data_IF_064700080079
#
_entry.id   IF_064700080079
#
_cell.length_a   1.000
_cell.length_b   1.000
_cell.length_c   1.000
_cell.angle_alpha   90.00
_cell.angle_beta   90.00
_cell.angle_gamma   90.00
#
_symmetry.space_group_name_H-M   'P 1'
#
loop_
_entity.id
_entity.type
_entity.pdbx_description
1 polymer ?
#
# COMPACT_ATOMS: atom_id res chain seq x y z
N UNK A 1 -1.05 0.58 -18.53
CA UNK A 1 -1.58 0.86 -17.31
C UNK A 1 -2.47 -0.84 -17.05
N UNK A 2 -3.20 -0.51 -18.17
CA UNK A 2 -4.35 -1.83 -18.20
C UNK A 2 -3.83 -3.19 -17.66
N UNK A 3 -2.69 -3.59 -18.00
CA UNK A 3 -2.12 -5.16 -17.37
C UNK A 3 -1.51 -5.20 -16.60
N UNK A 4 -1.51 -3.92 -15.57
CA UNK A 4 -0.85 -3.89 -13.95
C UNK A 4 -1.76 -4.17 -12.97
N UNK A 5 -3.12 -3.25 -12.90
CA UNK A 5 -4.21 -3.59 -11.83
C UNK A 5 -4.71 -4.74 -12.18
N UNK A 6 -5.00 -5.94 -13.53
CA UNK A 6 -5.20 -7.08 -13.71
C UNK A 6 -4.74 -7.77 -12.83
N UNK A 7 -3.05 -7.67 -12.92
CA UNK A 7 -2.44 -8.53 -12.40
C UNK A 7 -2.52 -8.65 -10.22
N UNK A 8 -2.57 -7.36 -10.22
CA UNK A 8 -2.53 -7.34 -9.24
C UNK A 8 -4.05 -7.52 -8.34
N UNK A 9 -5.25 -7.76 -9.34
CA UNK A 9 -6.84 -8.27 -8.95
C UNK A 9 -6.56 -9.72 -8.83
N UNK A 10 -5.67 -10.75 -9.78
CA UNK A 10 -5.51 -11.80 -9.76
C UNK A 10 -5.12 -12.41 -8.53
N UNK A 11 -4.08 -11.96 -7.94
CA UNK A 11 -2.96 -11.69 -7.04
C UNK A 11 -3.93 -11.75 -5.91
N UNK A 12 -4.56 -10.82 -5.60
CA UNK A 12 -5.38 -10.54 -4.62
C UNK A 12 -6.95 -11.61 -4.43
N UNK A 13 -7.37 -12.04 -5.64
CA UNK A 13 -8.10 -13.19 -5.29
C UNK A 13 -7.64 -14.31 -5.02
N UNK A 14 -6.41 -14.45 -5.34
CA UNK A 14 -5.20 -15.83 -4.97
C UNK A 14 -5.64 -15.69 -3.85
N UNK A 15 -4.44 -14.96 -3.10
CA UNK A 15 -4.62 -14.62 -1.61
C UNK A 15 -6.00 -14.78 -0.53
N UNK A 16 -6.84 -14.24 -1.17
CA UNK A 16 -8.36 -14.48 -0.77
C UNK A 16 -9.06 -15.53 -0.78
N UNK A 17 -8.84 -16.40 -1.71
CA UNK A 17 -9.33 -18.29 -2.32
C UNK A 17 -8.44 -18.47 -1.28
N UNK A 18 -6.67 -18.49 -0.95
CA UNK A 18 -6.30 -19.45 0.01
C UNK A 18 -6.25 -19.22 1.40
N UNK A 19 -7.17 -17.87 1.89
CA UNK A 19 -7.12 -17.61 3.23
C UNK A 19 -8.79 -18.70 3.71
N UNK A 20 -9.80 -18.14 2.32
CA UNK A 20 -10.59 -19.19 2.73
C UNK A 20 -10.80 -20.62 2.40
N UNK A 21 -9.71 -21.16 1.80
CA UNK A 21 -9.53 -22.76 1.37
C UNK A 21 -8.80 -23.00 3.02
N UNK A 22 -8.07 -22.32 3.87
CA UNK A 22 -7.75 -22.44 5.04
C UNK A 22 -8.32 -22.37 5.90
N UNK A 23 -9.65 -21.74 5.79
CA UNK A 23 -10.66 -21.77 7.41
C UNK A 23 -11.28 -22.59 6.81
N UNK A 24 -11.65 -23.21 5.61
CA UNK A 24 -12.83 -24.50 5.56
C UNK A 24 -11.56 -25.60 5.85
N UNK A 25 -10.49 -25.77 6.03
CA UNK A 25 -9.30 -27.00 6.31
C UNK A 25 -9.24 -26.83 7.74
N UNK A 26 -9.44 -25.52 8.86
CA UNK A 26 -9.28 -25.83 9.67
C UNK A 26 -10.80 -26.20 10.31
N UNK A 27 -11.58 -25.30 9.57
CA UNK A 27 -13.17 -25.72 10.03
C UNK A 27 -13.94 -27.05 10.22
N UNK A 28 -13.00 -28.05 9.77
CA UNK A 28 -13.05 -29.36 9.44
C UNK A 28 -12.98 -30.05 10.83
N UNK A 29 -12.93 -29.02 11.92
CA UNK A 29 -12.71 -29.97 13.10
C UNK A 29 -14.29 -30.75 13.30
N UNK A 30 -14.07 -31.91 14.04
CA UNK A 30 -15.20 -32.48 14.22
C UNK A 30 -16.47 -31.58 15.08
N UNK A 31 -17.63 -31.31 14.85
CA UNK A 31 -18.93 -31.26 15.49
C UNK A 31 -19.03 -31.59 17.04
N UNK A 32 -18.15 -31.93 18.13
CA UNK A 32 -18.85 -32.47 19.09
C UNK A 32 -19.66 -32.00 19.84
N UNK A 33 -20.90 -32.74 20.08
CA UNK A 33 -21.69 -31.74 20.75
C UNK A 33 -21.62 -31.90 21.93
N UNK A 34 -21.70 -30.56 23.05
CA UNK A 34 -21.15 -30.47 23.89
C UNK A 34 -22.74 -30.35 24.67
N UNK A 35 -23.07 -31.05 25.46
CA UNK A 35 -24.54 -31.92 26.34
C UNK A 35 -23.87 -31.52 27.82
N UNK A 36 -25.32 -31.04 28.44
CA UNK A 36 -25.16 -30.88 29.86
C UNK A 36 -24.60 -32.30 30.20
N UNK A 37 -24.10 -32.52 31.78
CA UNK A 37 -23.88 -33.83 31.90
C UNK A 37 -24.58 -34.42 32.81
N UNK A 38 -26.20 -33.74 33.34
CA UNK A 38 -27.83 -34.74 33.08
C UNK A 38 -28.18 -35.40 31.99
N UNK A 39 -27.65 -34.65 30.85
CA UNK A 39 -28.71 -35.08 29.78
C UNK A 39 -27.34 -36.55 29.15
N UNK A 40 -25.82 -36.49 29.61
CA UNK A 40 -25.32 -37.48 29.29
C UNK A 40 -25.60 -38.48 30.38
N UNK A 41 -26.13 -38.59 31.13
CA UNK A 41 -26.47 -39.14 32.18
C UNK A 41 -28.01 -40.25 31.64
N UNK A 42 -28.61 -39.32 30.84
CA UNK A 42 -30.08 -39.45 30.04
C UNK A 42 -29.18 -40.32 28.80
N UNK A 43 -28.21 -40.18 28.22
CA UNK A 43 -28.06 -40.65 26.91
C UNK A 43 -27.09 -42.34 27.65
N UNK A 44 -26.68 -42.40 29.19
CA UNK A 44 -26.46 -43.75 29.82
C UNK A 44 -27.42 -44.37 30.00
N UNK A 45 -28.55 -43.89 30.61
CA UNK A 45 -30.05 -44.77 30.97
C UNK A 45 -31.01 -45.17 29.57
N UNK A 46 -30.85 -44.86 28.07
CA UNK A 46 -31.34 -45.06 27.36
C UNK A 46 -31.32 -46.51 26.86
N UNK A 47 -32.91 -47.33 26.25
CA UNK A 47 -32.88 -48.42 25.96
C UNK A 47 -32.07 -48.50 24.60
N UNK A 48 -31.27 -50.16 24.80
CA UNK A 48 -29.64 -50.35 23.50
C UNK A 48 -30.14 -50.30 22.49
N UNK A 49 -31.84 -50.12 21.85
CA UNK A 49 -32.29 -49.38 20.55
C UNK A 49 -32.41 -48.34 20.20
N UNK A 50 -31.96 -47.33 20.87
CA UNK A 50 -32.11 -45.57 20.81
C UNK A 50 -30.96 -45.33 20.37
N UNK A 51 -31.16 -44.41 19.27
CA UNK A 51 -29.67 -44.15 18.20
C UNK A 51 -28.99 -42.74 19.41
N UNK A 52 -29.14 -42.56 20.07
CA UNK A 52 -29.05 -41.46 21.30
C UNK A 52 -27.98 -42.34 22.56
N UNK A 53 -28.10 -43.83 22.57
CA UNK A 53 -27.14 -44.43 23.74
C UNK A 53 -26.01 -44.33 23.52
N UNK A 54 -25.02 -44.39 24.65
CA UNK A 54 -23.47 -44.42 24.64
C UNK A 54 -23.41 -45.74 24.46
N UNK A 55 -22.44 -45.81 23.25
CA UNK A 55 -21.39 -47.51 22.54
C UNK A 55 -20.46 -47.23 22.98
N UNK A 56 -19.93 -47.58 23.85
CA UNK A 56 -18.06 -48.11 23.78
C UNK A 56 -17.37 -47.17 25.24
N UNK A 57 -16.51 -47.28 25.20
CA UNK A 57 -15.49 -46.90 25.86
C UNK A 57 -15.72 -45.32 26.13
N UNK A 58 -16.03 -44.82 27.34
CA UNK A 58 -16.15 -43.64 27.94
C UNK A 58 -14.47 -42.72 28.20
N UNK A 59 -13.96 -41.82 27.14
CA UNK A 59 -13.01 -41.28 27.88
C UNK A 59 -13.24 -39.86 28.84
N UNK A 60 -12.32 -39.99 29.84
CA UNK A 60 -12.16 -38.47 30.68
C UNK A 60 -10.86 -38.03 30.77
N UNK A 61 -10.99 -36.41 30.66
CA UNK A 61 -9.75 -35.70 30.52
C UNK A 61 -10.25 -34.99 31.54
N UNK A 62 -9.47 -35.13 32.84
CA UNK A 62 -9.66 -34.24 34.21
C UNK A 62 -8.73 -33.09 34.07
N UNK A 63 -9.14 -31.74 34.21
CA UNK A 63 -8.51 -30.64 34.32
C UNK A 63 -8.90 -29.66 35.78
N UNK A 64 -7.69 -29.68 36.72
CA UNK A 64 -8.07 -28.94 37.89
C UNK A 64 -8.68 -27.64 37.70
N UNK A 65 -8.68 -27.28 36.99
CA UNK A 65 -9.53 -25.61 36.99
C UNK A 65 -10.54 -25.68 36.14
N UNK A 66 -11.05 -26.56 35.11
CA UNK A 66 -12.31 -26.76 33.85
C UNK A 66 -12.64 -27.34 34.67
N UNK A 67 -13.23 -28.62 35.37
CA UNK A 67 -13.36 -29.72 35.74
C UNK A 67 -13.42 -31.12 34.81
N UNK A 68 -14.16 -32.25 35.29
CA UNK A 68 -13.84 -33.26 33.81
C UNK A 68 -14.84 -33.39 32.78
N UNK A 69 -14.16 -33.22 31.70
CA UNK A 69 -14.19 -34.18 30.26
C UNK A 69 -14.55 -35.11 30.04
N UNK A 70 -16.72 -35.45 29.79
CA UNK A 70 -16.36 -37.12 29.47
C UNK A 70 -16.81 -37.13 28.26
N UNK A 71 -16.30 -37.85 27.50
CA UNK A 71 -16.39 -37.84 26.13
C UNK A 71 -16.78 -39.76 25.52
N UNK A 72 -17.67 -39.66 24.49
CA UNK A 72 -18.16 -40.77 24.67
C UNK A 72 -18.74 -41.01 23.04
N UNK A 73 -18.79 -42.09 22.32
CA UNK A 73 -19.65 -42.32 21.30
C UNK A 73 -21.08 -42.83 21.30
N UNK A 74 -21.75 -42.49 20.33
CA UNK A 74 -23.30 -42.71 20.38
C UNK A 74 -23.60 -43.27 19.46
N UNK A 75 -24.60 -44.93 19.24
CA UNK A 75 -24.54 -45.28 18.86
C UNK A 75 -25.19 -44.94 17.01
N UNK A 76 -25.60 -43.95 16.79
CA UNK A 76 -25.65 -43.09 15.53
C UNK A 76 -23.93 -42.90 15.24
N UNK A 77 -22.91 -42.78 15.58
CA UNK A 77 -21.80 -42.47 15.02
C UNK A 77 -21.22 -41.33 15.40
N UNK A 78 -21.84 -40.15 16.11
CA UNK A 78 -21.24 -39.22 16.57
C UNK A 78 -20.90 -39.29 17.84
N UNK A 79 -20.14 -38.62 18.05
CA UNK A 79 -19.26 -38.51 19.89
C UNK A 79 -19.97 -37.21 20.16
N UNK A 80 -20.53 -37.48 21.84
CA UNK A 80 -21.05 -36.30 22.55
C UNK A 80 -19.77 -35.78 23.89
N UNK A 81 -19.69 -34.71 24.23
CA UNK A 81 -18.71 -34.65 25.13
C UNK A 81 -19.22 -33.91 26.21
N UNK A 82 -19.64 -34.13 27.27
CA UNK A 82 -19.97 -33.82 28.76
C UNK A 82 -19.31 -32.73 29.69
N UNK A 83 -19.32 -31.97 30.67
CA UNK A 83 -18.45 -31.02 31.27
C UNK A 83 -19.24 -31.35 32.97
N UNK A 84 -18.47 -32.02 33.80
CA UNK A 84 -19.14 -31.96 35.27
C UNK A 84 -17.77 -30.90 36.26
N UNK A 85 -18.70 -30.45 37.00
CA UNK A 85 -17.75 -29.54 38.20
C UNK A 85 -16.65 -30.73 38.85
N UNK A 86 -15.61 -29.84 39.07
CA UNK A 86 -14.59 -30.93 39.73
C UNK A 86 -14.78 -31.24 41.59
N UNK A 87 -15.38 -32.34 41.59
CA UNK A 87 -16.41 -32.74 42.76
C UNK A 87 -16.01 -33.94 42.74
N UNK A 88 -15.51 -34.69 44.14
CA UNK A 88 -15.00 -35.93 43.89
C UNK A 88 -16.25 -36.86 44.69
N UNK A 89 -17.48 -36.04 44.44
CA UNK A 89 -18.36 -36.96 45.02
C UNK A 89 -19.57 -37.56 43.53
N UNK A 90 -19.15 -36.34 42.50
CA UNK A 90 -19.82 -36.91 40.86
C UNK A 90 -18.49 -37.47 40.26
N UNK A 91 -17.46 -37.74 40.74
CA UNK A 91 -16.51 -38.69 39.64
C UNK A 91 -16.52 -39.85 40.20
N UNK A 92 -17.39 -40.43 41.77
CA UNK A 92 -17.69 -41.95 42.34
C UNK A 92 -18.54 -41.91 42.13
N UNK A 93 -19.73 -41.40 41.99
CA UNK A 93 -21.23 -41.45 41.17
C UNK A 93 -21.18 -41.85 39.58
N UNK A 94 -20.35 -41.43 38.90
CA UNK A 94 -19.96 -41.70 37.12
C UNK A 94 -19.05 -43.12 37.55
N UNK A 95 -18.32 -43.15 38.31
CA UNK A 95 -17.56 -44.37 38.29
C UNK A 95 -18.08 -45.92 38.47
N UNK A 96 -19.36 -45.43 40.06
CA UNK A 96 -19.93 -46.95 40.19
C UNK A 96 -21.16 -46.51 38.98
N UNK A 97 -21.91 -45.79 38.38
CA UNK A 97 -22.70 -45.60 37.11
C UNK A 97 -22.16 -46.68 36.02
N UNK A 98 -20.68 -46.18 35.95
CA UNK A 98 -20.00 -47.06 34.09
C UNK A 98 -19.52 -47.92 35.04
N UNK A 99 -19.34 -48.62 35.87
CA UNK A 99 -18.61 -49.62 36.42
C UNK A 99 -19.68 -50.96 36.32
N UNK A 100 -20.95 -50.61 37.43
CA UNK A 100 -22.21 -51.25 36.98
C UNK A 100 -22.14 -51.56 35.41
N UNK A 101 -21.87 -51.08 34.77
CA UNK A 101 -22.27 -51.11 33.16
C UNK A 101 -20.98 -51.85 32.55
N UNK A 102 -19.89 -52.46 32.80
CA UNK A 102 -19.18 -52.99 32.29
C UNK A 102 -18.57 -52.13 31.12
N UNK A 103 -18.18 -50.94 31.41
CA UNK A 103 -17.96 -49.66 30.63
C UNK A 103 -16.51 -49.17 30.54
N UNK A 104 -15.48 -49.71 30.34
CA UNK A 104 -14.32 -49.07 30.42
C UNK A 104 -14.28 -47.68 30.48
N UNK A 105 -13.07 -47.12 31.61
CA UNK A 105 -12.94 -45.54 31.58
C UNK A 105 -11.67 -45.72 31.47
N UNK A 106 -11.67 -44.80 30.30
CA UNK A 106 -10.19 -44.76 29.70
C UNK A 106 -9.54 -43.11 29.94
N UNK A 107 -8.55 -42.79 31.16
CA UNK A 107 -8.59 -41.58 31.39
C UNK A 107 -7.19 -41.43 30.74
N UNK A 108 -7.68 -40.30 29.92
CA UNK A 108 -6.27 -39.51 29.22
C UNK A 108 -5.78 -38.14 29.76
N UNK A 109 -4.35 -38.36 30.28
CA UNK A 109 -4.30 -37.05 30.38
C UNK A 109 -4.26 -35.89 29.39
N UNK A 110 -4.46 -34.73 29.82
CA UNK A 110 -4.14 -33.24 28.92
C UNK A 110 -3.03 -33.16 28.16
N UNK A 111 -3.12 -34.20 26.76
CA UNK A 111 -1.59 -33.76 26.26
C UNK A 111 -1.12 -32.53 25.84
N UNK A 112 -0.54 -31.77 26.40
CA UNK A 112 -0.23 -30.16 26.18
C UNK A 112 0.63 -30.28 25.01
N UNK A 113 1.05 -31.47 24.01
CA UNK A 113 1.28 -31.34 22.88
C UNK A 113 0.31 -30.97 21.64
N UNK A 114 -1.42 -31.77 21.67
CA UNK A 114 -2.07 -31.39 21.03
C UNK A 114 -2.63 -29.93 21.15
N UNK A 115 -2.38 -29.39 22.40
CA UNK A 115 -2.47 -27.82 22.56
C UNK A 115 -1.55 -26.28 21.62
N UNK A 116 -0.56 -27.32 22.15
CA UNK A 116 0.67 -26.67 21.07
C UNK A 116 0.53 -26.96 19.46
N UNK A 117 -0.04 -27.92 18.86
CA UNK A 117 -0.59 -28.54 17.41
C UNK A 117 -1.63 -27.52 17.15
N UNK A 118 -2.55 -27.31 17.94
CA UNK A 118 -4.01 -26.15 17.61
C UNK A 118 -3.52 -25.01 17.41
N UNK A 119 -2.64 -24.25 18.35
CA UNK A 119 -2.21 -22.98 18.16
C UNK A 119 -1.21 -22.80 17.12
N UNK A 120 -0.37 -24.01 16.72
CA UNK A 120 0.51 -23.68 15.45
C UNK A 120 -0.45 -23.86 14.56
N UNK A 121 -1.33 -25.07 13.88
CA UNK A 121 -2.49 -25.00 12.85
C UNK A 121 -3.16 -23.79 12.77
N UNK A 122 -3.87 -22.96 13.83
CA UNK A 122 -4.46 -21.99 13.63
C UNK A 122 -3.23 -20.16 13.45
N UNK A 123 -2.28 -20.40 13.64
CA UNK A 123 -1.45 -19.67 13.18
C UNK A 123 -0.40 -19.60 11.72
N UNK A 124 -0.35 -20.25 11.82
CA UNK A 124 0.55 -21.14 10.18
C UNK A 124 -0.59 -20.43 9.25
N UNK A 125 -1.83 -20.11 8.54
CA UNK A 125 -2.59 -19.45 7.85
C UNK A 125 -2.02 -17.91 8.32
N UNK A 126 -2.14 -17.48 9.03
CA UNK A 126 -1.83 -16.35 9.13
C UNK A 126 -0.62 -15.68 9.02
N UNK A 127 0.45 -16.65 9.52
CA UNK A 127 1.57 -16.27 9.07
C UNK A 127 2.27 -16.67 7.28
N UNK A 128 1.50 -17.46 7.25
CA UNK A 128 2.14 -17.32 5.53
C UNK A 128 1.54 -16.03 4.59
N UNK A 129 0.18 -15.52 4.89
CA UNK A 129 -0.56 -14.24 4.69
C UNK A 129 0.32 -12.93 4.64
N UNK A 130 0.65 -13.28 6.34
CA UNK A 130 1.58 -12.12 6.51
C UNK A 130 2.77 -11.89 5.56
N UNK A 131 3.36 -13.03 5.84
CA UNK A 131 4.80 -13.12 4.87
C UNK A 131 4.56 -12.99 3.39
N UNK A 132 3.85 -13.06 2.81
CA UNK A 132 3.58 -13.23 1.79
C UNK A 132 3.03 -11.48 1.17
N UNK A 133 2.80 -11.12 2.24
CA UNK A 133 1.91 -9.61 2.21
C UNK A 133 3.26 -8.93 2.06
N UNK A 134 3.86 -9.26 3.45
CA UNK A 134 5.39 -8.16 3.43
C UNK A 134 6.17 -8.58 2.25
N UNK A 135 6.66 -9.85 1.36
CA UNK A 135 7.34 -10.21 0.04
C UNK A 135 6.94 -9.37 -0.84
N UNK A 136 5.58 -8.89 -1.26
CA UNK A 136 4.96 -7.87 -2.52
C UNK A 136 4.97 -6.48 -1.85
N UNK A 137 5.14 -5.99 -0.75
CA UNK A 137 5.14 -4.80 -0.11
C UNK A 137 6.43 -4.31 -0.80
N UNK A 138 7.75 -5.53 -0.70
CA UNK A 138 9.09 -5.48 -1.35
C UNK A 138 8.93 -5.58 -2.49
N UNK A 139 8.54 -6.44 -3.66
CA UNK A 139 8.05 -5.63 -4.70
C UNK A 139 7.57 -4.85 -5.14
N UNK A 140 6.69 -4.19 -4.56
CA UNK A 140 5.67 -3.44 -5.28
C UNK A 140 6.99 -1.80 -5.08
N UNK A 141 7.78 -1.80 -4.00
CA UNK A 141 9.16 -0.45 -3.66
C UNK A 141 9.36 -0.92 -5.08
N UNK A 142 9.42 -1.39 -5.97
CA UNK A 142 10.41 -1.02 -6.99
C UNK A 142 9.43 -0.35 -8.27
N UNK A 143 8.03 -0.33 -7.98
CA UNK A 143 7.32 0.24 -8.69
C UNK A 143 6.49 1.22 -7.81
N UNK A 144 6.56 1.56 -6.66
CA UNK A 144 5.68 2.14 -5.92
C UNK A 144 6.48 3.58 -5.90
N UNK A 145 7.61 3.89 -5.96
CA UNK A 145 8.31 5.32 -5.78
C UNK A 145 7.44 6.26 -6.65
N UNK A 146 6.15 6.10 -7.94
CA UNK A 146 5.37 6.99 -7.88
C UNK A 146 5.09 7.34 -7.80
N UNK A 147 3.87 6.98 -6.28
CA UNK A 147 2.83 6.89 -5.11
C UNK A 147 3.14 8.20 -4.30
N UNK A 148 4.74 8.18 -3.52
CA UNK A 148 5.08 9.62 -2.92
C UNK A 148 5.90 10.29 -3.91
N UNK A 149 6.18 10.07 -5.12
CA UNK A 149 6.78 11.42 -5.91
C UNK A 149 5.27 12.09 -6.30
N UNK A 150 4.19 12.64 -6.00
CA UNK A 150 3.17 13.17 -5.93
C UNK A 150 3.70 14.46 -6.39
N UNK A 151 4.35 15.41 -5.12
CA UNK A 151 5.14 16.41 -5.06
C UNK A 151 6.40 16.49 -5.51
N UNK A 152 6.90 15.56 -6.42
CA UNK A 152 8.69 15.94 -7.02
C UNK A 152 8.48 16.36 -8.41
N UNK A 153 8.78 17.64 -8.54
CA UNK A 153 9.08 18.24 -9.84
C UNK A 153 9.70 17.09 -11.21
N UNK A 154 8.68 16.95 -12.25
CA UNK A 154 8.96 16.45 -13.24
C UNK A 154 10.05 17.03 -14.16
N UNK A 155 10.59 18.42 -14.16
CA UNK A 155 11.40 18.94 -14.34
C UNK A 155 12.70 18.44 -15.28
N UNK A 156 12.43 17.99 -16.09
CA UNK A 156 13.85 17.12 -17.32
C UNK A 156 15.06 17.97 -17.32
N UNK A 157 16.14 17.67 -16.10
CA UNK A 157 17.44 17.84 -16.87
C UNK A 157 17.88 17.31 -18.24
N UNK A 158 18.20 18.41 -18.94
CA UNK A 158 18.88 17.94 -19.94
C UNK A 158 20.33 17.47 -19.95
N UNK A 159 20.41 16.72 -20.26
CA UNK A 159 21.74 15.76 -20.14
C UNK A 159 22.99 16.91 -20.61
N UNK A 160 23.99 17.00 -19.93
CA UNK A 160 25.34 17.44 -20.93
C UNK A 160 25.76 17.52 -21.98
N UNK A 161 25.54 15.76 -22.40
CA UNK A 161 25.34 15.78 -23.59
C UNK A 161 24.71 15.43 -24.84
N UNK A 162 23.50 16.19 -24.13
CA UNK A 162 22.47 16.58 -25.49
C UNK A 162 22.85 17.29 -26.10
N UNK A 163 22.54 17.28 -27.64
CA UNK A 163 22.63 18.32 -29.06
C UNK A 163 22.54 19.43 -28.13
N UNK A 164 23.60 20.30 -28.41
CA UNK A 164 23.47 21.54 -27.88
C UNK A 164 22.80 22.13 -29.25
N UNK A 165 22.01 22.49 -29.12
CA UNK A 165 21.26 24.09 -30.24
C UNK A 165 22.06 24.50 -30.08
N UNK A 166 22.47 26.04 -30.72
CA UNK A 166 23.19 26.84 -30.74
C UNK A 166 22.02 28.31 -31.54
N UNK A 167 22.78 29.48 -31.59
CA UNK A 167 22.08 30.70 -32.35
C UNK A 167 22.32 30.12 -33.83
N UNK A 168 23.11 29.07 -34.39
CA UNK A 168 23.51 28.84 -35.37
C UNK A 168 22.16 28.01 -35.91
N UNK A 169 21.86 27.37 -35.04
CA UNK A 169 20.77 26.27 -35.51
C UNK A 169 19.07 26.96 -35.26
N UNK A 170 19.04 28.57 -34.89
CA UNK A 170 18.21 29.29 -34.99
C UNK A 170 18.12 30.06 -36.79
N UNK A 171 17.51 30.05 -37.18
CA UNK A 171 17.05 31.13 -38.39
C UNK A 171 16.16 32.19 -38.15
N UNK A 172 16.71 32.81 -38.57
CA UNK A 172 15.96 34.19 -38.66
C UNK A 172 15.77 35.26 -37.12
N UNK A 173 15.03 35.92 -36.93
CA UNK A 173 15.15 36.94 -35.50
C UNK A 173 16.56 36.99 -35.10
N UNK A 174 17.30 38.32 -35.97
CA UNK A 174 18.43 38.50 -35.97
C UNK A 174 18.54 39.41 -34.45
N UNK A 175 17.46 40.49 -34.44
CA UNK A 175 17.12 41.50 -33.39
C UNK A 175 16.82 40.94 -32.03
N UNK A 176 16.12 39.85 -31.76
CA UNK A 176 15.55 38.47 -30.73
C UNK A 176 17.10 38.14 -30.44
N UNK A 177 18.16 38.00 -30.98
CA UNK A 177 19.34 36.87 -31.04
C UNK A 177 20.44 37.79 -30.49
N UNK A 178 20.46 39.12 -31.05
CA UNK A 178 21.05 40.47 -30.49
C UNK A 178 21.00 40.44 -29.33
N UNK A 179 19.47 40.99 -28.75
CA UNK A 179 19.21 40.82 -27.15
C UNK A 179 19.30 39.94 -25.92
N UNK A 180 19.14 38.66 -26.99
CA UNK A 180 19.73 37.39 -26.22
C UNK A 180 20.88 37.32 -26.01
N UNK A 181 21.27 37.90 -26.89
CA UNK A 181 23.36 38.00 -26.97
C UNK A 181 24.27 38.11 -25.44
N UNK A 182 23.25 39.33 -25.13
CA UNK A 182 23.94 40.17 -23.64
C UNK A 182 23.47 39.02 -22.52
N UNK A 183 22.55 38.33 -22.50
CA UNK A 183 21.95 37.41 -21.62
C UNK A 183 23.13 36.16 -21.89
N UNK A 184 23.48 35.71 -23.02
CA UNK A 184 24.66 34.74 -22.57
C UNK A 184 25.82 35.20 -22.46
N UNK A 185 26.18 36.48 -22.90
CA UNK A 185 27.67 36.93 -22.14
C UNK A 185 27.39 37.19 -20.70
N UNK A 186 26.32 37.73 -20.14
CA UNK A 186 26.07 37.60 -19.03
C UNK A 186 26.20 35.76 -17.85
N UNK A 187 25.59 35.01 -18.40
CA UNK A 187 26.16 33.81 -18.06
C UNK A 187 27.23 33.30 -18.05
N UNK A 188 27.81 33.59 -19.08
CA UNK A 188 29.20 32.93 -19.15
C UNK A 188 30.33 33.96 -18.22
N UNK A 189 30.21 34.96 -18.06
CA UNK A 189 30.90 35.99 -17.34
C UNK A 189 30.01 36.76 -16.05
N UNK A 190 29.51 36.14 -15.31
CA UNK A 190 28.54 37.04 -14.07
C UNK A 190 29.53 37.58 -13.36
N UNK A 191 30.82 37.42 -13.31
CA UNK A 191 31.56 37.96 -12.41
C UNK A 191 31.52 39.89 -12.35
N UNK A 192 32.22 39.73 -14.11
CA UNK A 192 32.45 40.96 -14.79
C UNK A 192 31.04 42.17 -14.54
N UNK A 193 29.97 41.39 -14.99
CA UNK A 193 28.99 42.21 -14.46
C UNK A 193 28.47 43.27 -13.26
N UNK A 194 28.29 42.05 -12.18
CA UNK A 194 28.44 41.91 -10.83
C UNK A 194 29.43 43.60 -10.39
N UNK A 195 30.84 43.21 -10.97
CA UNK A 195 31.91 44.48 -10.32
C UNK A 195 31.38 45.68 -11.04
N UNK A 196 30.72 46.08 -12.43
CA UNK A 196 30.36 46.56 -13.10
C UNK A 196 28.86 47.78 -12.21
N UNK A 197 28.35 46.72 -11.37
CA UNK A 197 27.20 46.75 -10.81
C UNK A 197 25.98 46.74 -11.49
N UNK A 198 25.68 46.53 -12.65
CA UNK A 198 25.03 46.09 -13.44
C UNK A 198 23.51 45.00 -13.17
N UNK A 199 22.60 45.63 -13.15
CA UNK A 199 21.12 45.02 -12.56
C UNK A 199 21.09 43.90 -13.29
N UNK A 200 21.00 42.85 -13.13
CA UNK A 200 20.64 41.64 -14.32
C UNK A 200 18.89 41.34 -15.03
N UNK A 201 18.46 41.20 -15.91
CA UNK A 201 16.94 40.99 -15.89
C UNK A 201 16.72 39.55 -15.45
N UNK A 202 15.87 39.70 -14.21
CA UNK A 202 15.52 38.58 -13.80
C UNK A 202 14.45 37.02 -14.44
N UNK A 203 14.02 37.67 -15.55
CA UNK A 203 13.53 36.91 -16.49
C UNK A 203 13.31 37.68 -18.00
N UNK A 204 13.30 36.73 -18.92
CA UNK A 204 12.84 37.11 -20.52
C UNK A 204 11.37 36.53 -20.96
N UNK A 205 10.46 37.42 -21.20
CA UNK A 205 9.07 36.76 -21.70
C UNK A 205 9.19 36.74 -23.50
N UNK A 206 8.62 35.39 -24.10
CA UNK A 206 8.95 36.10 -24.81
C UNK A 206 7.70 35.52 -25.64
N UNK A 207 6.97 36.46 -26.66
CA UNK A 207 5.76 36.24 -26.77
C UNK A 207 5.19 36.40 -28.48
N UNK A 208 5.00 35.82 -29.18
CA UNK A 208 4.29 35.74 -30.69
C UNK A 208 3.44 34.57 -30.70
N UNK A 209 2.82 34.28 -32.21
CA UNK A 209 2.20 33.40 -32.64
C UNK A 209 2.99 31.50 -32.16
N UNK A 210 2.27 30.31 -31.93
CA UNK A 210 2.54 29.41 -32.08
C UNK A 210 3.48 28.87 -33.67
N UNK A 211 4.65 28.28 -33.23
CA UNK A 211 5.68 27.99 -34.06
C UNK A 211 6.59 29.16 -34.31
N UNK A 212 6.79 30.03 -33.89
CA UNK A 212 7.72 30.77 -33.99
C UNK A 212 8.85 30.73 -33.45
N UNK A 213 9.49 29.48 -33.17
CA UNK A 213 10.70 28.97 -32.59
C UNK A 213 11.00 29.67 -31.22
N UNK A 214 10.38 30.30 -30.44
CA UNK A 214 10.11 30.17 -28.63
C UNK A 214 11.26 29.37 -28.19
N UNK A 215 10.92 28.40 -28.11
CA UNK A 215 11.36 27.10 -27.73
C UNK A 215 12.64 26.79 -28.07
N UNK A 216 12.52 26.80 -29.20
CA UNK A 216 14.56 26.43 -29.90
C UNK A 216 15.30 27.87 -29.72
N UNK A 217 15.02 29.03 -29.66
CA UNK A 217 15.59 30.06 -28.94
C UNK A 217 16.29 29.93 -27.92
N UNK A 218 14.80 29.68 -26.65
CA UNK A 218 15.31 29.20 -25.40
C UNK A 218 16.53 28.44 -25.05
N UNK A 219 16.31 27.12 -25.81
CA UNK A 219 17.27 26.20 -25.70
C UNK A 219 19.05 26.71 -26.51
N UNK A 220 18.98 27.46 -27.49
CA UNK A 220 20.03 28.27 -27.98
C UNK A 220 20.85 28.73 -27.45
N UNK A 221 19.79 29.88 -26.33
CA UNK A 221 20.34 30.98 -25.45
C UNK A 221 21.12 29.87 -24.02
N UNK A 222 20.51 28.44 -24.01
CA UNK A 222 21.71 27.74 -22.90
C UNK A 222 23.20 27.11 -23.45
N UNK A 223 22.48 26.74 -24.65
CA UNK A 223 23.57 26.01 -25.61
C UNK A 223 24.59 26.90 -26.03
N UNK A 224 24.40 28.33 -26.04
CA UNK A 224 25.58 29.11 -26.65
C UNK A 224 25.85 29.78 -24.82
N UNK A 225 25.46 30.08 -23.90
CA UNK A 225 25.71 30.14 -22.77
C UNK A 225 26.56 28.82 -22.39
N UNK A 226 25.98 27.45 -22.03
CA UNK A 226 26.99 25.87 -21.78
C UNK A 226 26.53 25.70 -20.76
N UNK A 227 24.94 26.55 -20.20
CA UNK A 227 24.43 26.12 -19.12
C UNK A 227 23.46 24.98 -19.05
N UNK A 228 22.87 24.81 -17.96
CA UNK A 228 21.98 23.83 -17.70
C UNK A 228 20.53 24.35 -17.94
N UNK A 229 19.73 23.64 -18.94
CA UNK A 229 18.37 24.07 -19.02
C UNK A 229 17.42 22.87 -18.62
N UNK A 230 16.14 23.72 -17.56
CA UNK A 230 15.29 23.17 -17.02
C UNK A 230 14.39 23.50 -17.95
N UNK A 231 13.56 22.62 -18.54
CA UNK A 231 11.94 22.79 -19.04
C UNK A 231 10.94 22.45 -18.38
N UNK A 232 10.22 23.07 -18.14
CA UNK A 232 8.66 22.55 -17.47
C UNK A 232 7.27 23.62 -18.91
N UNK A 233 5.99 22.79 -18.61
CA UNK A 233 5.13 23.28 -19.05
C UNK A 233 4.08 24.28 -18.27
N UNK A 234 3.43 25.26 -18.50
CA UNK A 234 3.03 25.80 -17.60
C UNK A 234 1.01 25.30 -17.62
N UNK A 235 1.18 24.14 -18.27
CA UNK A 235 0.01 23.45 -17.85
C UNK A 235 0.53 22.07 -16.95
N UNK A 236 1.44 22.42 -16.93
CA UNK A 236 1.91 21.01 -15.50
C UNK A 236 2.04 21.13 -14.26
N UNK A 237 1.31 22.80 -14.08
CA UNK A 237 1.55 23.27 -12.72
C UNK A 237 0.14 23.83 -12.32
N UNK A 238 -1.23 23.28 -13.32
CA UNK A 238 -2.61 23.17 -13.13
C UNK A 238 -2.92 21.70 -13.06
N UNK A 239 -2.96 21.41 -11.90
CA UNK A 239 -3.34 19.82 -11.36
C UNK A 239 -5.12 19.95 -10.94
N UNK A 240 -5.66 18.66 -10.50
CA UNK A 240 -7.21 18.36 -9.67
C UNK A 240 -6.91 18.49 -8.23
N UNK A 241 -5.20 18.21 -7.86
CA UNK A 241 -5.23 18.88 -6.35
C UNK A 241 -4.38 19.64 -5.50
N UNK A 242 -4.96 20.30 -5.33
CA UNK A 242 -4.68 22.18 -4.35
C UNK A 242 -3.39 21.77 -3.73
N UNK A 243 -2.40 22.62 -3.87
CA UNK A 243 -1.16 22.40 -3.44
C UNK A 243 -0.12 21.80 -4.10
N UNK A 244 -0.46 20.78 -4.83
CA UNK A 244 0.61 20.39 -6.09
C UNK A 244 1.09 21.04 -6.87
N UNK A 245 0.66 22.26 -7.81
CA UNK A 245 1.34 23.02 -8.11
C UNK A 245 2.40 23.55 -7.71
N UNK A 246 1.87 24.23 -6.49
CA UNK A 246 2.86 25.23 -5.43
C UNK A 246 4.37 24.33 -5.19
N UNK A 247 3.82 22.81 -4.95
CA UNK A 247 5.20 22.06 -4.32
C UNK A 247 5.91 22.02 -4.96
N UNK A 248 5.85 21.77 -6.86
CA UNK A 248 6.57 21.57 -7.87
C UNK A 248 7.07 22.54 -8.10
N UNK A 249 6.49 24.24 -8.19
CA UNK A 249 7.34 25.31 -8.19
C UNK A 249 8.48 25.34 -7.75
N UNK A 250 8.49 25.43 -5.97
CA UNK A 250 9.33 25.14 -5.37
C UNK A 250 10.30 24.03 -5.55
N UNK A 251 10.20 22.57 -5.64
CA UNK A 251 10.77 22.37 -6.08
C UNK A 251 12.09 22.14 -7.26
N UNK A 252 11.33 22.70 -8.41
CA UNK A 252 12.13 23.80 -9.60
C UNK A 252 12.98 23.89 -9.60
N UNK A 253 12.51 25.44 -8.48
CA UNK A 253 13.40 26.48 -8.35
C UNK A 253 14.44 25.74 -7.18
N UNK A 254 14.28 25.08 -6.42
CA UNK A 254 15.24 24.70 -5.52
C UNK A 254 16.09 23.81 -6.44
N UNK A 255 16.03 22.97 -6.90
CA UNK A 255 16.84 22.22 -8.09
C UNK A 255 17.58 23.18 -9.15
N UNK A 256 17.11 24.19 -9.41
CA UNK A 256 17.21 24.92 -10.25
C UNK A 256 18.67 26.23 -9.46
N UNK A 257 18.40 26.52 -8.27
CA UNK A 257 19.58 27.01 -7.44
C UNK A 257 20.58 25.90 -6.98
N UNK A 258 20.71 24.74 -7.18
CA UNK A 258 21.56 24.22 -6.76
C UNK A 258 22.67 23.76 -7.75
N UNK A 259 22.18 23.57 -9.09
CA UNK A 259 22.75 24.25 -10.40
C UNK A 259 22.95 25.29 -11.05
N UNK A 260 23.30 26.34 -10.18
CA UNK A 260 23.24 27.56 -10.94
C UNK A 260 25.08 27.67 -11.29
N UNK A 261 25.11 28.44 -12.33
CA UNK A 261 24.64 29.20 -13.37
C UNK A 261 23.49 28.36 -14.34
N UNK A 262 21.93 28.69 -14.43
CA UNK A 262 21.06 27.04 -15.00
C UNK A 262 20.06 28.62 -15.54
N UNK A 263 19.46 28.19 -16.76
CA UNK A 263 18.05 28.34 -17.74
C UNK A 263 16.87 28.05 -17.24
N UNK A 264 16.02 28.44 -15.96
CA UNK A 264 14.82 27.94 -16.29
C UNK A 264 13.38 28.51 -17.21
N UNK A 265 13.02 27.54 -18.18
CA UNK A 265 12.31 27.91 -19.35
C UNK A 265 11.36 27.50 -18.64
N UNK A 266 9.59 28.23 -18.51
CA UNK A 266 8.15 27.90 -18.76
C UNK A 266 7.69 27.94 -19.63
N UNK A 267 7.31 26.89 -20.85
CA UNK A 267 6.35 27.47 -21.33
C UNK A 267 5.17 27.20 -21.17
N UNK A 268 4.10 27.80 -22.04
CA UNK A 268 2.77 27.92 -22.20
C UNK A 268 2.77 28.50 -20.70
N UNK A 269 2.84 30.01 -19.98
CA UNK A 269 2.95 30.32 -19.06
C UNK A 269 1.50 31.12 -18.84
N UNK A 270 0.68 31.15 -20.20
CA UNK A 270 -0.53 31.63 -20.42
C UNK A 270 -1.55 30.87 -19.27
N UNK A 271 -1.30 29.54 -19.72
CA UNK A 271 -2.22 28.22 -18.64
C UNK A 271 -1.99 28.90 -16.71
N UNK A 272 -1.23 29.59 -16.69
CA UNK A 272 -0.90 29.83 -14.98
C UNK A 272 -1.45 31.16 -15.15
N UNK A 273 -1.12 32.71 -15.89
CA UNK A 273 -1.68 33.67 -16.12
C UNK A 273 -2.82 34.33 -16.39
N UNK A 274 -4.37 33.51 -16.24
CA UNK A 274 -5.45 33.88 -16.38
C UNK A 274 -6.23 35.26 -15.06
N UNK A 275 -6.63 36.30 -16.20
CA UNK A 275 -7.04 37.32 -15.62
C UNK A 275 -7.94 36.81 -14.63
N UNK A 276 -7.95 37.18 -12.81
CA UNK A 276 -9.15 37.01 -11.63
C UNK A 276 -10.40 37.24 -12.48
N UNK A 277 -11.19 36.64 -12.71
CA UNK A 277 -12.80 36.59 -13.27
C UNK A 277 -13.52 36.11 -11.55
N UNK A 278 -14.56 36.96 -11.35
CA UNK A 278 -15.62 37.25 -10.56
C UNK A 278 -16.56 36.15 -11.33
N UNK A 279 -16.14 34.50 -10.75
CA UNK A 279 -16.30 33.20 -11.07
C UNK A 279 -17.37 32.59 -9.67
N UNK A 280 -18.58 32.89 -10.26
CA UNK A 280 -19.67 32.79 -8.92
C UNK A 280 -19.15 31.05 -8.69
N UNK A 281 -18.38 30.58 -8.12
CA UNK A 281 -18.15 29.10 -7.69
C UNK A 281 -17.02 29.13 -6.69
N UNK A 282 -17.71 29.14 -5.15
CA UNK A 282 -16.96 29.03 -4.34
C UNK A 282 -16.21 27.44 -4.36
N UNK A 283 -14.87 27.76 -4.35
CA UNK A 283 -13.78 26.48 -4.21
C UNK A 283 -12.68 27.14 -4.03
N UNK A 284 -11.95 26.78 -3.15
CA UNK A 284 -10.23 27.02 -3.38
C UNK A 284 -9.47 26.70 -4.50
N UNK A 285 -9.53 27.74 -5.41
CA UNK A 285 -8.69 27.44 -7.01
C UNK A 285 -7.57 27.29 -6.80
N UNK A 286 -6.98 26.16 -7.20
CA UNK A 286 -5.42 25.57 -7.00
C UNK A 286 -4.43 26.58 -7.69
N UNK A 287 -4.89 27.47 -8.54
CA UNK A 287 -4.79 28.29 -9.37
C UNK A 287 -3.88 29.24 -8.67
N UNK A 288 -4.71 30.19 -7.70
CA UNK A 288 -4.05 31.38 -6.82
C UNK A 288 -2.62 30.87 -5.70
N UNK A 289 -3.05 29.61 -5.62
CA UNK A 289 -1.89 28.58 -4.67
C UNK A 289 -0.55 28.41 -5.22
N UNK A 290 -0.45 28.36 -6.59
CA UNK A 290 0.67 28.32 -7.45
C UNK A 290 1.58 29.59 -8.23
N UNK A 291 1.05 30.61 -8.35
CA UNK A 291 1.34 32.01 -8.91
C UNK A 291 1.79 32.62 -7.45
#
# INVERSE_FOLDING_TARGET
MKDSWLKAIVVWAGVFALVIFAFKFVSKGHTEEAVSYSTFLEYLDKPATDPLKIVGDVEVRGDPLRGDEYSARLRNGNSVTAYAQFDETLRKEMRDKLGQRQIKINYKRTDDGQAWWGILSTWIPLIVVVGLMFLFLRNMQGAGGKALSFGKSRAKMMPENAQRVTFKDVAGVEEAKQECSEIVAFLKDHKRFQEIGARIPKGVLMMGSPGTGKTLLARAIAGEAGVPFFHISGSDFVEMFVGVGASRVRDLFENAKKNAPCIVFIDEIDAVGRHRGAGVGGGHDEREQTL
#
